data_IF_098652912189
#
_entry.id   IF_098652912189
#
_cell.length_a   1.000
_cell.length_b   1.000
_cell.length_c   1.000
_cell.angle_alpha   90.00
_cell.angle_beta   90.00
_cell.angle_gamma   90.00
#
_symmetry.space_group_name_H-M   'P 1'
#
loop_
_entity.id
_entity.type
_entity.pdbx_description
1 polymer ?
#
# COMPACT_ATOMS: atom_id res chain seq x y z
N UNK A 1 44.36 63.32 -48.70
CA UNK A 1 44.34 62.35 -48.45
C UNK A 1 44.60 62.31 -46.92
N UNK A 2 43.14 61.17 -46.83
CA UNK A 2 42.42 61.14 -45.29
C UNK A 2 42.04 59.55 -45.37
N UNK A 3 42.44 58.60 -44.27
CA UNK A 3 42.36 56.97 -44.28
C UNK A 3 41.98 57.50 -42.81
N UNK A 4 40.07 56.74 -43.20
CA UNK A 4 40.05 56.05 -42.05
C UNK A 4 40.61 54.59 -41.78
N UNK A 5 40.73 53.87 -40.68
CA UNK A 5 41.28 52.74 -40.38
C UNK A 5 39.81 52.15 -39.73
N UNK A 6 38.86 51.51 -39.91
CA UNK A 6 38.05 50.76 -39.16
C UNK A 6 38.18 49.47 -38.58
N UNK A 7 38.49 49.39 -37.42
CA UNK A 7 39.23 48.30 -36.13
C UNK A 7 37.68 47.74 -36.08
N UNK A 8 37.40 46.53 -36.88
CA UNK A 8 36.14 46.00 -36.39
C UNK A 8 36.86 44.72 -35.24
N UNK A 9 35.79 44.87 -34.23
CA UNK A 9 36.21 43.98 -32.98
C UNK A 9 34.89 42.95 -33.05
N UNK A 10 35.34 41.31 -33.37
CA UNK A 10 34.62 39.97 -33.56
C UNK A 10 34.60 39.95 -31.76
N UNK A 11 33.58 39.99 -31.23
CA UNK A 11 33.63 39.37 -30.15
C UNK A 11 32.69 37.97 -30.33
N UNK A 12 33.24 36.87 -30.36
CA UNK A 12 33.04 35.92 -30.03
C UNK A 12 32.30 35.39 -28.98
N UNK A 13 31.37 35.33 -28.69
CA UNK A 13 30.52 34.61 -27.39
C UNK A 13 31.18 32.92 -27.65
N UNK A 14 31.62 32.66 -26.65
CA UNK A 14 31.71 31.08 -27.16
C UNK A 14 30.05 30.73 -25.80
N UNK A 15 29.45 30.81 -25.74
CA UNK A 15 28.31 30.02 -25.21
C UNK A 15 28.68 28.32 -25.62
N UNK A 16 29.34 28.54 -24.05
CA UNK A 16 29.55 26.54 -23.66
C UNK A 16 28.27 26.92 -22.86
N UNK A 17 27.79 25.98 -24.00
CA UNK A 17 26.45 25.04 -23.28
C UNK A 17 27.11 24.09 -22.99
N UNK A 18 26.55 23.76 -21.37
CA UNK A 18 27.00 22.46 -20.53
C UNK A 18 26.23 21.74 -21.66
N UNK A 19 26.77 20.41 -21.60
CA UNK A 19 26.13 19.32 -22.34
C UNK A 19 25.11 18.64 -21.13
N UNK A 20 23.63 19.15 -21.45
CA UNK A 20 23.11 17.98 -20.61
C UNK A 20 23.07 16.77 -21.40
N UNK A 21 23.38 16.05 -20.36
CA UNK A 21 23.89 14.53 -20.65
C UNK A 21 22.41 14.16 -20.88
N UNK A 22 22.62 13.45 -22.45
CA UNK A 22 20.77 13.17 -23.25
C UNK A 22 20.77 11.50 -22.50
N UNK A 23 19.61 11.57 -21.65
CA UNK A 23 19.24 10.50 -21.29
C UNK A 23 19.59 8.99 -22.05
N UNK A 24 19.70 8.25 -21.72
CA UNK A 24 20.80 7.00 -22.01
C UNK A 24 20.16 5.69 -21.22
N UNK A 25 19.32 5.27 -21.95
CA UNK A 25 18.57 3.88 -21.10
C UNK A 25 19.77 2.46 -21.67
N UNK A 26 20.15 2.13 -20.51
CA UNK A 26 20.91 0.86 -20.20
C UNK A 26 20.27 -0.51 -19.61
N UNK A 27 20.77 -1.00 -19.78
CA UNK A 27 20.02 -2.69 -19.55
C UNK A 27 21.53 -3.63 -18.75
N UNK A 28 20.94 -4.51 -17.86
CA UNK A 28 21.46 -5.33 -17.31
C UNK A 28 20.59 -6.35 -16.67
N UNK A 29 20.80 -7.34 -16.26
CA UNK A 29 19.74 -8.79 -15.95
C UNK A 29 20.40 -9.09 -14.76
N UNK A 30 19.48 -9.85 -14.19
CA UNK A 30 19.90 -10.02 -12.66
C UNK A 30 20.23 -11.91 -12.94
N UNK A 31 20.21 -12.35 -11.48
CA UNK A 31 21.05 -14.11 -11.40
C UNK A 31 19.78 -14.62 -12.53
N UNK A 32 18.34 -14.26 -12.51
CA UNK A 32 17.61 -15.37 -13.34
C UNK A 32 17.57 -14.85 -14.88
N UNK A 33 18.18 -14.16 -15.14
CA UNK A 33 18.33 -13.41 -16.66
C UNK A 33 16.73 -12.52 -17.16
N UNK A 34 16.72 -11.96 -15.64
CA UNK A 34 15.41 -10.64 -15.91
C UNK A 34 15.97 -9.20 -15.92
N UNK A 35 15.59 -8.70 -17.29
CA UNK A 35 16.12 -7.54 -17.19
C UNK A 35 15.66 -6.48 -15.86
N UNK A 36 17.20 -5.64 -15.99
CA UNK A 36 17.07 -4.52 -15.03
C UNK A 36 17.08 -3.48 -15.94
N UNK A 37 16.07 -2.05 -16.15
CA UNK A 37 16.22 -1.27 -16.95
C UNK A 37 16.89 0.07 -15.71
N UNK A 38 18.04 0.51 -16.38
CA UNK A 38 18.41 2.25 -15.81
C UNK A 38 18.14 3.23 -16.70
N UNK A 39 17.19 4.47 -16.24
CA UNK A 39 17.78 5.48 -17.37
C UNK A 39 18.88 6.55 -16.86
N UNK A 40 19.80 6.44 -17.61
CA UNK A 40 21.08 7.01 -17.32
C UNK A 40 21.28 8.29 -17.62
N UNK A 41 21.39 9.57 -16.45
CA UNK A 41 20.80 10.83 -16.29
C UNK A 41 22.11 11.64 -16.15
N UNK A 42 23.33 11.15 -15.35
CA UNK A 42 24.72 11.65 -15.46
C UNK A 42 25.59 11.28 -16.20
N UNK A 43 26.53 11.50 -16.19
CA UNK A 43 27.95 11.32 -16.66
C UNK A 43 28.36 10.10 -15.63
N UNK A 44 29.01 9.42 -16.45
CA UNK A 44 30.60 8.24 -15.58
C UNK A 44 29.61 7.44 -14.67
N UNK A 45 28.19 7.01 -15.15
CA UNK A 45 27.53 5.90 -14.31
C UNK A 45 27.93 4.88 -14.28
N UNK A 46 28.60 4.27 -13.17
CA UNK A 46 28.63 2.79 -12.88
C UNK A 46 27.76 2.05 -12.95
N UNK A 47 27.10 1.49 -13.45
CA UNK A 47 25.40 0.64 -13.80
C UNK A 47 25.84 -0.22 -13.56
N UNK A 48 26.74 -1.42 -13.39
CA UNK A 48 26.80 -2.66 -13.16
C UNK A 48 27.14 -2.26 -12.01
N UNK A 49 27.44 -1.59 -10.83
CA UNK A 49 27.87 -1.29 -9.52
C UNK A 49 26.14 -1.42 -8.88
N UNK A 50 25.21 -0.91 -9.49
CA UNK A 50 24.19 -0.74 -9.36
C UNK A 50 23.13 -2.51 -9.27
N UNK A 51 23.35 -2.85 -10.40
CA UNK A 51 22.83 -4.05 -10.87
C UNK A 51 22.87 -4.98 -10.06
N UNK A 52 24.28 -5.08 -9.68
CA UNK A 52 24.88 -6.28 -8.55
C UNK A 52 24.43 -6.16 -7.63
N UNK A 53 23.85 -4.95 -6.74
CA UNK A 53 23.10 -4.26 -6.01
C UNK A 53 22.29 -5.10 -5.66
N UNK A 54 21.54 -5.11 -6.69
CA UNK A 54 20.00 -5.63 -7.38
C UNK A 54 20.02 -6.97 -7.11
N UNK A 55 21.00 -7.83 -7.73
CA UNK A 55 21.88 -9.18 -8.44
C UNK A 55 21.38 -9.98 -6.82
N UNK A 56 22.16 -9.00 -5.89
CA UNK A 56 22.32 -9.88 -4.58
C UNK A 56 20.86 -9.74 -3.65
N UNK A 57 19.85 -8.55 -4.25
CA UNK A 57 18.52 -8.44 -3.61
C UNK A 57 17.45 -9.60 -3.66
N UNK A 58 17.13 -9.78 -2.59
CA UNK A 58 16.10 -10.75 -2.66
C UNK A 58 14.72 -9.86 -3.02
N UNK A 59 14.62 -10.49 -5.06
CA UNK A 59 13.67 -10.15 -5.77
C UNK A 59 12.99 -10.96 -6.35
N UNK A 60 11.47 -10.70 -7.11
CA UNK A 60 11.04 -11.79 -8.08
C UNK A 60 10.88 -11.09 -9.71
N UNK A 61 10.28 -10.94 -10.48
CA UNK A 61 10.03 -10.57 -11.96
C UNK A 61 9.65 -9.57 -12.02
N UNK A 62 9.18 -8.81 -10.60
CA UNK A 62 8.86 -7.71 -10.70
C UNK A 62 10.15 -6.51 -10.67
N UNK A 63 10.95 -6.69 -10.87
CA UNK A 63 11.99 -5.99 -11.06
C UNK A 63 12.25 -5.42 -12.62
N UNK A 64 11.45 -5.97 -13.58
CA UNK A 64 11.73 -5.99 -15.30
C UNK A 64 10.83 -4.77 -15.26
N UNK A 65 9.74 -4.01 -13.95
CA UNK A 65 8.81 -3.19 -14.13
C UNK A 65 9.29 -2.21 -13.55
N UNK A 66 10.46 -2.02 -13.10
CA UNK A 66 11.03 -0.75 -12.67
C UNK A 66 11.98 -0.07 -13.54
N UNK A 67 12.16 0.86 -13.40
CA UNK A 67 13.02 1.76 -13.86
C UNK A 67 13.75 2.60 -12.92
N UNK A 68 14.92 2.51 -12.79
CA UNK A 68 16.05 3.07 -12.10
C UNK A 68 16.80 4.05 -12.97
N UNK A 69 16.16 5.46 -12.70
CA UNK A 69 16.92 6.57 -12.95
C UNK A 69 18.00 7.16 -12.18
N UNK A 70 19.27 7.07 -12.53
CA UNK A 70 20.55 7.76 -12.13
C UNK A 70 20.75 8.73 -12.74
N UNK A 71 20.53 9.78 -11.57
CA UNK A 71 20.67 11.72 -11.77
C UNK A 71 21.88 12.04 -11.20
N UNK A 72 22.30 13.59 -11.10
CA UNK A 72 23.46 13.92 -10.18
C UNK A 72 22.07 14.36 -9.05
N UNK A 73 23.18 15.04 -7.88
CA UNK A 73 22.85 15.42 -6.45
C UNK A 73 21.32 16.55 -6.62
N UNK A 74 22.13 17.28 -7.85
CA UNK A 74 20.92 18.65 -8.14
C UNK A 74 19.74 18.65 -8.64
N UNK A 75 19.51 17.38 -10.02
CA UNK A 75 18.86 16.75 -10.42
C UNK A 75 17.89 15.67 -9.02
N UNK A 76 18.28 15.12 -8.30
CA UNK A 76 17.51 14.56 -7.22
C UNK A 76 16.70 15.59 -6.22
N UNK A 77 17.58 16.47 -6.29
CA UNK A 77 16.68 17.52 -5.70
C UNK A 77 15.38 18.56 -5.91
N UNK A 78 15.51 18.44 -7.52
CA UNK A 78 14.43 19.21 -7.94
C UNK A 78 13.72 17.77 -8.48
N UNK A 79 14.27 16.39 -8.46
CA UNK A 79 12.76 15.61 -8.47
C UNK A 79 12.16 14.64 -7.38
N UNK A 80 13.09 15.14 -6.70
CA UNK A 80 12.36 14.02 -5.37
C UNK A 80 12.44 14.85 -4.24
N UNK A 81 12.58 16.04 -4.26
CA UNK A 81 12.85 16.88 -3.06
C UNK A 81 13.94 17.57 -2.40
N UNK A 82 13.95 18.48 -1.55
CA UNK A 82 15.74 19.09 -1.30
C UNK A 82 15.97 18.44 0.23
N UNK A 83 15.58 17.22 0.53
CA UNK A 83 15.74 16.25 1.31
C UNK A 83 16.03 14.74 1.43
N UNK A 84 15.25 14.13 0.13
CA UNK A 84 15.37 13.16 -0.11
C UNK A 84 16.90 12.48 -0.67
N UNK A 85 17.14 11.19 0.05
CA UNK A 85 18.28 10.22 -0.73
C UNK A 85 18.17 9.58 -2.02
N UNK A 86 17.00 9.81 -2.22
CA UNK A 86 15.74 8.61 -3.58
C UNK A 86 14.70 9.12 -3.68
N UNK A 87 14.14 8.59 -4.79
CA UNK A 87 12.50 8.39 -4.44
C UNK A 87 11.98 7.69 -5.02
N UNK A 88 11.05 6.61 -4.74
CA UNK A 88 10.20 6.01 -5.86
C UNK A 88 8.83 6.78 -6.19
N UNK A 89 8.51 6.42 -7.36
CA UNK A 89 6.89 6.76 -7.72
C UNK A 89 7.00 6.57 -8.66
N UNK A 90 5.94 7.08 -9.79
CA UNK A 90 5.15 6.80 -10.89
C UNK A 90 3.69 5.82 -10.48
N UNK A 91 2.92 5.57 -11.94
CA UNK A 91 1.72 4.73 -11.78
C UNK A 91 2.77 3.00 -11.78
N UNK A 92 1.64 1.87 -11.61
CA UNK A 92 2.54 0.57 -11.88
C UNK A 92 3.30 0.08 -13.29
N UNK A 93 2.87 0.45 -13.94
CA UNK A 93 3.07 0.46 -15.47
C UNK A 93 4.33 0.87 -15.48
N UNK A 94 4.83 2.00 -15.14
CA UNK A 94 6.10 3.24 -15.61
C UNK A 94 6.72 3.11 -14.14
N UNK A 95 6.67 2.84 -13.13
CA UNK A 95 7.21 2.75 -11.96
C UNK A 95 8.51 3.02 -12.11
N UNK A 96 9.11 4.07 -10.91
CA UNK A 96 10.17 4.53 -11.27
C UNK A 96 11.28 4.65 -9.64
N UNK A 97 12.73 4.60 -9.82
CA UNK A 97 13.35 4.81 -8.33
C UNK A 97 14.11 5.89 -9.14
N UNK A 98 14.23 7.05 -8.39
CA UNK A 98 15.25 8.29 -9.44
C UNK A 98 16.15 7.67 -7.60
N UNK A 99 17.64 7.68 -8.23
CA UNK A 99 18.92 7.54 -7.32
C UNK A 99 19.81 8.89 -7.70
N UNK A 100 20.48 9.28 -6.98
CA UNK A 100 22.14 9.65 -6.94
C UNK A 100 23.06 8.76 -7.51
N UNK A 101 23.66 9.77 -8.92
CA UNK A 101 25.41 8.76 -8.75
C UNK A 101 25.87 8.36 -7.80
N UNK A 102 26.87 7.13 -7.68
CA UNK A 102 27.70 7.30 -6.39
C UNK A 102 27.65 5.91 -5.99
N UNK A 103 28.38 5.78 -5.12
CA UNK A 103 28.73 3.75 -4.57
C UNK A 103 28.76 4.06 -3.00
N UNK A 104 27.92 5.17 -2.20
CA UNK A 104 28.13 5.08 -0.29
C UNK A 104 27.42 4.22 0.35
N UNK A 105 27.53 3.99 1.40
CA UNK A 105 26.91 3.10 2.02
C UNK A 105 25.69 3.37 2.24
N UNK A 106 25.41 4.86 2.65
CA UNK A 106 24.06 5.27 2.51
C UNK A 106 23.19 5.37 1.25
N UNK A 107 23.89 5.14 0.20
CA UNK A 107 22.98 4.84 -1.53
C UNK A 107 22.94 3.21 -1.43
N UNK A 108 23.61 2.41 -0.86
CA UNK A 108 23.01 1.29 -0.67
C UNK A 108 21.79 0.71 -0.32
N UNK A 109 22.20 1.39 1.24
CA UNK A 109 20.80 1.60 1.78
C UNK A 109 19.68 2.22 1.42
N UNK A 110 19.74 3.71 0.70
CA UNK A 110 18.77 4.46 0.15
C UNK A 110 18.12 3.38 -1.23
N UNK A 111 18.96 2.28 -2.16
CA UNK A 111 18.42 1.54 -2.97
C UNK A 111 17.73 0.24 -2.60
N UNK A 112 17.93 -0.10 -1.73
CA UNK A 112 17.05 -1.11 -1.04
C UNK A 112 15.72 -0.34 -0.41
N UNK A 113 16.01 0.53 0.36
CA UNK A 113 15.00 1.36 0.61
C UNK A 113 13.69 1.83 -0.59
N UNK A 114 14.22 2.35 -1.55
CA UNK A 114 13.53 2.60 -2.72
C UNK A 114 12.78 1.70 -3.23
N UNK A 115 13.79 0.37 -3.32
CA UNK A 115 13.13 -0.63 -4.12
C UNK A 115 12.04 -1.48 -2.83
N UNK A 116 12.33 -1.45 -1.71
CA UNK A 116 11.45 -2.10 -0.39
C UNK A 116 10.05 -1.15 -1.35
N UNK A 117 9.85 -0.02 -1.46
CA UNK A 117 8.52 0.66 -1.83
C UNK A 117 8.12 -0.36 -3.35
N UNK A 118 8.94 -0.15 -4.03
CA UNK A 118 8.77 -1.10 -5.30
C UNK A 118 7.81 -2.02 -4.99
N UNK A 119 8.48 -2.90 -3.78
CA UNK A 119 8.20 -4.19 -3.87
C UNK A 119 7.11 -4.44 -3.26
N UNK A 120 6.55 -3.63 -2.37
CA UNK A 120 5.30 -3.25 -1.49
C UNK A 120 4.11 -2.36 -2.40
N UNK A 121 4.50 -1.82 -3.35
CA UNK A 121 3.29 -1.49 -4.23
C UNK A 121 3.46 -2.30 -5.44
N UNK A 122 4.09 -3.39 -5.48
CA UNK A 122 3.87 -4.49 -6.41
C UNK A 122 3.50 -5.70 -5.32
N UNK A 123 3.67 -6.17 -4.13
CA UNK A 123 2.74 -7.22 -3.55
C UNK A 123 1.87 -6.75 -2.28
N UNK A 124 1.64 -5.75 -2.39
CA UNK A 124 1.37 -5.08 -1.47
C UNK A 124 -0.20 -5.12 -0.80
N UNK A 125 -0.72 -5.13 0.34
CA UNK A 125 -1.80 -5.09 0.44
C UNK A 125 -2.74 -3.83 0.17
N UNK A 126 -3.51 -4.01 -0.71
CA UNK A 126 -4.13 -2.91 -1.59
C UNK A 126 -5.00 -1.84 -0.76
N UNK A 127 -4.87 -1.66 0.79
CA UNK A 127 -5.50 -1.02 1.45
C UNK A 127 -5.80 0.74 0.94
N UNK A 128 -4.93 1.35 0.31
CA UNK A 128 -5.03 2.68 -0.25
C UNK A 128 -4.27 3.26 -1.49
N UNK A 129 -5.03 3.82 -2.40
CA UNK A 129 -4.37 3.68 -3.82
C UNK A 129 -3.32 4.66 -3.80
N UNK A 130 -2.64 5.20 -3.03
CA UNK A 130 -1.41 6.03 -2.33
C UNK A 130 0.12 5.90 -2.15
N UNK A 131 0.04 4.33 -1.07
CA UNK A 131 0.58 4.04 -0.31
C UNK A 131 0.78 2.55 -0.39
N UNK A 132 2.33 2.17 -0.13
CA UNK A 132 2.28 0.96 -0.23
C UNK A 132 2.32 0.20 0.80
N UNK A 133 1.71 -0.86 1.56
CA UNK A 133 1.32 -1.47 2.72
C UNK A 133 2.01 -2.99 2.98
N UNK A 134 2.85 -3.14 2.87
CA UNK A 134 3.92 -4.45 3.04
C UNK A 134 3.24 -6.03 2.25
N UNK A 135 4.04 -7.00 2.51
CA UNK A 135 3.30 -7.91 2.25
C UNK A 135 2.74 -8.39 3.77
N UNK A 136 1.63 -9.70 3.44
CA UNK A 136 1.17 -9.93 4.25
C UNK A 136 1.85 -11.31 5.53
N UNK A 137 2.50 -12.02 5.27
CA UNK A 137 3.49 -12.51 6.26
C UNK A 137 4.44 -11.67 6.73
N UNK A 138 5.16 -10.41 6.35
CA UNK A 138 5.59 -9.64 7.10
C UNK A 138 4.85 -9.13 7.98
N UNK A 139 3.78 -8.38 7.61
CA UNK A 139 2.53 -7.33 8.22
C UNK A 139 2.24 -8.55 9.63
N UNK A 140 1.96 -9.87 9.24
CA UNK A 140 1.94 -10.56 10.25
C UNK A 140 3.16 -10.73 11.44
N UNK A 141 4.29 -10.95 11.29
CA UNK A 141 5.54 -11.21 11.82
C UNK A 141 6.02 -10.40 12.31
N UNK A 142 5.80 -8.88 11.57
CA UNK A 142 6.10 -7.47 12.31
C UNK A 142 5.25 -6.84 12.60
N UNK A 143 4.01 -7.16 13.48
CA UNK A 143 2.82 -7.05 14.37
C UNK A 143 2.33 -5.85 13.74
N UNK A 144 1.96 -5.26 12.53
CA UNK A 144 1.36 -4.21 12.12
C UNK A 144 0.28 -3.97 12.23
N UNK A 145 -0.99 -4.99 12.50
CA UNK A 145 -2.14 -4.75 12.57
C UNK A 145 -1.99 -4.79 13.99
N UNK A 146 -1.43 -4.78 14.99
CA UNK A 146 -1.62 -4.21 16.13
C UNK A 146 -1.33 -3.13 16.71
N UNK A 147 0.20 -2.72 15.61
CA UNK A 147 0.29 -1.34 15.86
C UNK A 147 -0.55 -0.71 15.62
N UNK A 148 -1.33 -0.86 14.29
CA UNK A 148 -2.30 -0.09 13.17
C UNK A 148 -3.12 0.04 14.27
N UNK A 149 -4.08 -0.87 15.01
CA UNK A 149 -5.25 -0.50 15.95
C UNK A 149 -4.86 0.19 17.14
N UNK A 150 -3.67 -0.04 17.83
CA UNK A 150 -2.88 0.90 18.52
C UNK A 150 -3.06 2.35 18.00
N UNK A 151 -2.82 2.79 16.99
CA UNK A 151 -2.86 3.99 16.32
C UNK A 151 -1.29 4.61 16.50
N UNK A 152 -0.12 3.10 16.61
CA UNK A 152 0.79 3.96 16.31
C UNK A 152 1.66 3.71 14.94
N UNK A 153 0.81 3.44 14.04
CA UNK A 153 1.64 3.40 12.52
C UNK A 153 -0.03 3.88 11.56
N UNK A 154 0.33 3.97 10.85
CA UNK A 154 -0.64 4.83 9.47
C UNK A 154 -0.45 4.50 7.97
N UNK A 155 -1.15 4.01 7.47
CA UNK A 155 -1.04 3.69 5.94
C UNK A 155 -0.52 4.99 5.08
N UNK A 156 0.14 6.42 6.03
CA UNK A 156 0.47 6.82 5.23
C UNK A 156 0.94 8.05 6.23
N UNK A 157 1.74 8.89 5.41
CA UNK A 157 2.38 10.07 6.83
C UNK A 157 1.65 10.79 7.40
N UNK A 158 0.39 10.52 7.75
CA UNK A 158 -0.52 11.55 8.99
C UNK A 158 0.40 10.88 10.33
N UNK A 159 0.98 10.41 10.47
CA UNK A 159 1.16 10.04 11.78
C UNK A 159 3.39 10.06 11.78
N UNK A 160 3.61 11.02 10.68
CA UNK A 160 4.65 11.28 10.30
C UNK A 160 5.66 9.88 9.52
N UNK A 161 6.77 10.08 8.85
CA UNK A 161 7.55 8.91 7.93
C UNK A 161 8.00 7.90 8.63
N UNK A 162 8.27 7.85 10.03
CA UNK A 162 8.88 6.86 10.76
C UNK A 162 7.47 6.26 10.92
N UNK A 163 6.19 6.12 10.92
CA UNK A 163 5.32 6.11 11.33
C UNK A 163 4.15 5.25 10.11
N UNK A 164 4.53 5.46 8.82
CA UNK A 164 3.82 5.31 7.76
C UNK A 164 4.28 3.90 7.61
N UNK A 165 3.02 2.74 6.95
CA UNK A 165 3.71 1.23 7.34
C UNK A 165 4.52 1.11 5.93
N UNK A 166 4.54 1.50 4.66
CA UNK A 166 5.13 1.59 3.49
C UNK A 166 7.11 2.05 4.41
N UNK A 167 6.99 2.73 4.66
CA UNK A 167 8.69 3.28 5.10
C UNK A 167 8.96 1.84 6.24
N UNK A 168 7.96 1.23 7.07
CA UNK A 168 8.87 0.36 8.41
C UNK A 168 9.17 -0.30 7.16
N UNK A 169 8.28 -0.97 6.47
CA UNK A 169 8.54 -1.78 5.06
C UNK A 169 9.58 -1.91 4.65
N UNK A 170 9.81 -0.35 3.95
CA UNK A 170 11.17 0.00 3.22
C UNK A 170 12.54 -0.46 4.01
N UNK A 171 12.54 0.15 5.29
CA UNK A 171 13.31 0.16 6.16
C UNK A 171 13.71 -1.52 6.60
N UNK A 172 12.84 -2.53 6.66
CA UNK A 172 12.41 -3.62 7.36
C UNK A 172 13.09 -4.63 5.97
N UNK A 173 13.10 -4.46 4.49
CA UNK A 173 13.66 -4.41 3.27
C UNK A 173 15.24 -4.36 2.99
N UNK A 174 15.53 -3.24 3.67
CA UNK A 174 16.53 -2.43 3.77
C UNK A 174 17.58 -3.52 4.80
N UNK A 175 16.92 -3.92 5.97
CA UNK A 175 18.14 -4.06 6.53
C UNK A 175 18.17 -5.76 6.41
N UNK A 176 17.33 -6.04 5.75
CA UNK A 176 17.12 -7.86 5.42
C UNK A 176 18.38 -7.99 4.48
N UNK A 177 19.47 -7.32 3.50
CA UNK A 177 20.65 -6.74 2.56
C UNK A 177 21.61 -6.35 3.43
N UNK A 178 21.36 -5.02 4.11
CA UNK A 178 22.89 -4.19 5.07
C UNK A 178 22.21 -4.24 5.87
N UNK A 179 23.46 -4.44 7.40
CA UNK A 179 23.04 -3.93 8.35
C UNK A 179 23.49 -2.87 8.54
N UNK A 180 22.51 -1.61 8.67
CA UNK A 180 22.61 -0.68 9.03
C UNK A 180 22.12 0.21 10.60
N UNK A 181 22.47 1.30 10.74
CA UNK A 181 21.52 1.71 12.13
C UNK A 181 19.88 2.22 11.59
N UNK A 182 19.04 1.35 12.14
CA UNK A 182 17.45 1.60 12.01
C UNK A 182 17.50 2.73 11.90
N UNK A 183 16.50 3.75 10.71
CA UNK A 183 16.32 4.85 10.84
C UNK A 183 15.09 5.07 11.76
N UNK A 184 14.10 4.42 11.96
CA UNK A 184 13.11 4.22 12.83
C UNK A 184 13.21 3.92 14.62
N UNK A 185 13.94 4.95 14.99
CA UNK A 185 13.67 4.72 16.55
C UNK A 185 13.27 4.51 17.59
N UNK A 186 11.80 4.41 17.33
CA UNK A 186 10.75 4.34 18.16
C UNK A 186 10.62 2.39 18.40
N UNK A 187 10.90 1.72 17.01
CA UNK A 187 10.47 0.55 16.72
C UNK A 187 11.67 0.01 16.69
N UNK A 188 12.04 -1.59 17.03
CA UNK A 188 12.94 -2.33 17.07
C UNK A 188 13.21 -2.28 15.86
N UNK A 189 14.54 -2.61 15.37
CA UNK A 189 14.88 -3.11 14.20
C UNK A 189 14.44 -4.35 13.83
N UNK A 190 14.03 -5.09 12.65
CA UNK A 190 13.42 -6.67 12.26
C UNK A 190 13.95 -7.30 12.99
N UNK A 191 13.03 -8.47 13.63
CA UNK A 191 13.24 -9.88 14.56
C UNK A 191 13.78 -10.69 12.98
N UNK A 192 14.50 -11.87 13.76
CA UNK A 192 14.77 -12.95 12.52
C UNK A 192 13.44 -13.20 11.87
N UNK A 193 12.31 -13.84 12.89
CA UNK A 193 10.87 -13.97 12.26
C UNK A 193 10.53 -13.24 11.11
N UNK A 194 10.62 -11.60 11.14
CA UNK A 194 10.47 -10.73 10.55
C UNK A 194 11.03 -10.58 8.92
N UNK A 195 12.37 -11.07 8.86
CA UNK A 195 12.87 -11.03 8.18
C UNK A 195 12.83 -12.05 7.24
N UNK A 196 13.20 -13.62 7.90
CA UNK A 196 12.27 -14.66 7.65
C UNK A 196 11.46 -14.58 6.54
N UNK A 197 10.14 -14.01 7.33
CA UNK A 197 8.83 -13.48 6.75
C UNK A 197 9.23 -13.12 5.38
N UNK A 198 9.92 -11.70 5.43
CA UNK A 198 10.07 -11.09 4.03
C UNK A 198 10.91 -11.81 2.93
N UNK A 199 11.71 -12.33 3.23
CA UNK A 199 12.31 -13.55 2.46
C UNK A 199 11.52 -14.55 1.64
N UNK A 200 10.53 -15.27 2.68
CA UNK A 200 9.64 -16.21 2.65
C UNK A 200 8.68 -15.49 1.23
N UNK A 201 8.48 -14.32 1.53
CA UNK A 201 7.25 -13.73 0.16
C UNK A 201 7.99 -13.12 -1.21
N UNK A 202 9.69 -13.16 -0.78
CA UNK A 202 10.38 -12.71 -2.35
C UNK A 202 10.69 -13.83 -2.43
N UNK A 203 10.87 -15.14 -2.59
CA UNK A 203 11.84 -15.84 -2.51
C UNK A 203 11.20 -17.09 -3.25
N UNK A 204 9.58 -17.50 -2.73
CA UNK A 204 8.52 -18.31 -3.18
C UNK A 204 7.66 -17.17 -4.37
N UNK A 205 7.81 -17.28 -4.94
CA UNK A 205 6.95 -16.56 -6.36
C UNK A 205 6.02 -17.65 -6.58
N UNK A 206 4.73 -18.06 -5.91
CA UNK A 206 3.74 -18.32 -6.57
C UNK A 206 3.85 -17.14 -8.20
N UNK A 207 3.94 -17.86 -9.29
CA UNK A 207 3.36 -17.07 -10.72
C UNK A 207 1.91 -17.32 -10.91
N UNK A 208 1.66 -17.32 -9.61
CA UNK A 208 0.05 -17.23 -9.99
C UNK A 208 -0.32 -16.66 -8.24
N UNK A 209 -1.56 -15.89 -8.71
CA UNK A 209 -2.30 -15.14 -7.48
C UNK A 209 -2.61 -16.40 -6.89
N UNK A 210 -1.91 -16.58 -5.57
CA UNK A 210 -2.51 -17.35 -4.28
C UNK A 210 -4.12 -17.42 -4.31
N UNK A 211 -4.65 -18.50 -5.27
CA UNK A 211 -6.63 -18.60 -4.73
C UNK A 211 -6.53 -17.80 -3.66
N UNK A 212 -7.43 -16.68 -3.20
CA UNK A 212 -7.90 -16.14 -2.67
C UNK A 212 -8.20 -16.95 -1.39
N UNK A 213 -7.22 -18.14 -0.37
CA UNK A 213 -7.99 -19.38 0.65
C UNK A 213 -9.25 -18.61 0.91
N UNK A 214 -10.23 -19.62 0.39
CA UNK A 214 -11.46 -18.81 0.45
C UNK A 214 -12.22 -18.99 2.18
N UNK A 215 -11.30 -18.54 2.73
CA UNK A 215 -11.83 -17.89 4.01
C UNK A 215 -12.92 -17.84 4.54
N UNK A 216 -13.77 -19.03 5.38
CA UNK A 216 -15.24 -18.95 5.50
C UNK A 216 -15.37 -17.56 5.78
N UNK A 217 -16.42 -16.33 5.17
CA UNK A 217 -16.79 -15.42 5.39
C UNK A 217 -17.00 -14.98 6.88
N UNK A 218 -16.72 -14.19 7.49
CA UNK A 218 -16.54 -13.69 8.99
C UNK A 218 -18.26 -13.81 9.18
N UNK A 219 -18.67 -14.16 10.17
CA UNK A 219 -20.17 -14.13 10.38
C UNK A 219 -20.53 -14.26 12.00
N UNK A 220 -21.05 -13.18 12.18
CA UNK A 220 -21.72 -12.67 13.16
C UNK A 220 -23.39 -12.85 13.71
N UNK A 221 -23.75 -14.03 14.48
CA UNK A 221 -24.99 -14.55 14.76
C UNK A 221 -25.60 -14.12 15.56
N UNK A 222 -26.80 -13.74 15.82
CA UNK A 222 -27.25 -13.06 17.53
C UNK A 222 -28.59 -13.87 17.11
N UNK A 223 -28.82 -14.01 18.55
CA UNK A 223 -30.57 -14.86 18.32
C UNK A 223 -31.05 -14.56 20.41
N UNK A 224 -32.44 -14.81 19.96
CA UNK A 224 -33.10 -14.39 21.57
C UNK A 224 -34.78 -13.76 20.95
N UNK A 225 -34.89 -12.90 22.27
CA UNK A 225 -36.18 -11.84 22.42
C UNK A 225 -35.81 -10.78 21.86
N UNK A 226 -36.97 -10.22 20.99
CA UNK A 226 -36.82 -8.91 20.65
C UNK A 226 -37.92 -8.58 21.27
N UNK A 227 -37.72 -7.35 22.41
CA UNK A 227 -38.55 -6.71 23.14
C UNK A 227 -38.70 -5.53 22.98
N UNK A 228 -40.19 -5.00 22.96
CA UNK A 228 -40.62 -3.61 22.57
C UNK A 228 -39.83 -2.46 22.77
N UNK A 229 -39.34 -2.03 21.87
CA UNK A 229 -38.77 -0.33 21.99
C UNK A 229 -37.09 -1.04 22.17
N UNK A 230 -36.30 -2.01 22.67
CA UNK A 230 -34.78 -2.45 22.29
C UNK A 230 -34.30 -2.65 21.73
N UNK A 231 -32.99 -2.21 20.95
CA UNK A 231 -32.28 -2.58 19.67
C UNK A 231 -31.45 -3.36 20.10
N UNK A 232 -31.03 -4.54 19.39
CA UNK A 232 -29.73 -5.21 19.43
C UNK A 232 -28.96 -4.48 18.17
N UNK A 233 -28.07 -4.20 18.39
CA UNK A 233 -26.67 -3.96 17.92
C UNK A 233 -25.29 -4.71 17.81
N UNK A 234 -24.82 -4.76 16.74
CA UNK A 234 -23.85 -5.69 16.37
C UNK A 234 -22.71 -4.81 15.84
N UNK A 235 -21.73 -4.33 16.74
CA UNK A 235 -20.85 -3.53 16.35
C UNK A 235 -19.66 -4.67 15.43
N UNK A 236 -19.29 -3.91 14.00
CA UNK A 236 -17.88 -4.71 13.77
C UNK A 236 -17.20 -3.45 12.81
N UNK A 237 -15.97 -4.22 12.08
CA UNK A 237 -15.31 -3.05 11.44
C UNK A 237 -14.37 -4.03 10.32
N UNK A 238 -14.29 -3.00 9.05
CA UNK A 238 -14.11 -3.26 7.81
C UNK A 238 -12.97 -2.71 7.93
N UNK A 239 -11.71 -3.66 8.13
CA UNK A 239 -10.51 -3.62 7.78
C UNK A 239 -9.79 -2.91 6.71
N UNK A 240 -10.62 -2.34 5.23
CA UNK A 240 -10.26 -2.65 4.17
C UNK A 240 -11.33 -1.91 3.50
N UNK A 241 -10.97 -1.33 2.06
CA UNK A 241 -12.30 -1.32 0.80
C UNK A 241 -12.63 -2.59 0.32
N UNK A 242 -13.45 -2.36 -0.84
CA UNK A 242 -14.36 -3.61 -1.33
C UNK A 242 -14.64 -4.62 -0.49
N UNK A 243 -15.38 -4.62 0.73
CA UNK A 243 -16.15 -5.04 1.65
C UNK A 243 -17.07 -5.33 1.19
N UNK A 244 -17.92 -6.47 1.40
CA UNK A 244 -19.40 -6.69 1.31
C UNK A 244 -20.03 -7.08 2.59
N UNK A 245 -21.02 -6.52 2.97
CA UNK A 245 -21.59 -6.46 4.07
C UNK A 245 -22.84 -6.97 4.05
N UNK A 246 -23.29 -8.42 4.10
CA UNK A 246 -24.84 -9.00 4.40
C UNK A 246 -25.38 -8.94 5.80
N UNK A 247 -26.76 -8.05 5.87
CA UNK A 247 -27.02 -8.24 7.49
C UNK A 247 -28.86 -8.93 7.07
N UNK A 248 -28.67 -9.93 7.42
CA UNK A 248 -30.08 -10.54 7.18
C UNK A 248 -30.57 -10.66 8.97
N UNK A 249 -32.04 -10.82 8.95
CA UNK A 249 -33.26 -10.77 10.38
C UNK A 249 -33.74 -11.27 10.00
N UNK A 250 -34.54 -12.80 11.07
CA UNK A 250 -35.86 -13.26 10.77
C UNK A 250 -36.44 -12.95 12.28
N UNK A 251 -38.02 -12.79 11.86
CA UNK A 251 -38.81 -12.69 13.37
C UNK A 251 -39.73 -13.74 13.26
N UNK A 252 -39.74 -14.57 14.24
CA UNK A 252 -40.93 -15.63 14.43
C UNK A 252 -41.94 -15.22 14.79
N UNK A 253 -42.37 -14.57 15.50
CA UNK A 253 -43.74 -13.94 15.19
C UNK A 253 -45.10 -13.29 14.45
N UNK A 254 -45.69 -13.76 13.77
CA UNK A 254 -46.54 -12.63 12.75
C UNK A 254 -46.86 -10.79 12.93
N UNK A 255 -47.10 -11.34 14.26
CA UNK A 255 -47.20 -9.86 14.62
C UNK A 255 -46.25 -9.12 14.96
N UNK A 256 -45.27 -9.18 15.10
CA UNK A 256 -43.64 -8.85 15.45
C UNK A 256 -43.53 -7.92 14.15
N UNK A 257 -43.24 -6.33 14.63
CA UNK A 257 -42.64 -5.29 13.77
C UNK A 257 -41.20 -5.08 13.79
N UNK A 258 -40.41 -4.92 13.13
CA UNK A 258 -38.89 -4.52 13.59
C UNK A 258 -38.61 -3.63 12.39
N UNK A 259 -37.08 -2.95 12.58
CA UNK A 259 -36.70 -1.89 11.61
C UNK A 259 -35.26 -2.16 11.63
N UNK A 260 -34.76 -2.86 10.94
CA UNK A 260 -33.24 -2.95 10.99
C UNK A 260 -32.57 -1.73 9.85
N UNK A 261 -31.17 -1.67 10.53
CA UNK A 261 -30.45 -0.64 10.00
C UNK A 261 -29.04 -1.12 10.13
N UNK A 262 -27.97 -0.63 9.04
CA UNK A 262 -27.20 -0.53 9.07
C UNK A 262 -26.24 0.36 8.27
N UNK A 263 -25.36 1.26 9.36
CA UNK A 263 -24.73 2.41 9.74
C UNK A 263 -23.15 2.16 9.69
N UNK A 264 -22.73 2.97 8.88
CA UNK A 264 -20.94 2.73 9.06
C UNK A 264 -20.31 4.38 8.72
N UNK A 265 -19.24 4.95 9.60
CA UNK A 265 -18.47 5.58 9.70
C UNK A 265 -18.17 6.50 8.12
N UNK A 266 -18.17 5.62 7.18
CA UNK A 266 -18.00 6.57 5.89
C UNK A 266 -19.49 7.05 5.53
N UNK A 267 -20.08 7.47 6.47
CA UNK A 267 -21.68 8.12 6.01
C UNK A 267 -22.59 7.22 5.26
N UNK A 268 -22.29 5.78 4.70
CA UNK A 268 -23.24 4.90 4.34
C UNK A 268 -24.29 4.56 5.21
N UNK A 269 -25.68 4.37 5.05
CA UNK A 269 -26.96 3.69 5.92
C UNK A 269 -27.66 3.64 4.83
N UNK A 270 -28.22 2.08 5.08
CA UNK A 270 -29.32 1.54 4.67
C UNK A 270 -30.49 1.13 5.92
N UNK A 271 -31.64 1.17 5.60
CA UNK A 271 -32.65 0.80 6.37
C UNK A 271 -33.80 0.04 5.95
N UNK A 272 -34.31 -1.53 6.36
CA UNK A 272 -35.27 -1.88 6.01
C UNK A 272 -36.16 -2.73 7.13
N UNK A 273 -37.84 -2.20 6.95
CA UNK A 273 -38.53 -3.06 7.78
C UNK A 273 -38.79 -4.00 7.52
N UNK A 274 -39.41 -5.04 8.55
CA UNK A 274 -39.92 -6.33 8.75
C UNK A 274 -40.88 -6.30 9.45
N UNK A 275 -42.17 -7.03 8.84
CA UNK A 275 -43.10 -7.57 10.03
C UNK A 275 -44.36 -7.67 8.41
N UNK A 276 -45.49 -8.42 9.22
CA UNK A 276 -46.77 -8.78 8.34
C UNK A 276 -46.20 -9.93 7.81
N UNK A 277 -46.59 -10.01 6.25
CA UNK A 277 -46.20 -10.98 5.49
C UNK A 277 -44.29 -10.84 5.16
N UNK A 278 -43.78 -9.65 5.06
CA UNK A 278 -42.20 -10.00 5.63
C UNK A 278 -41.72 -10.17 6.66
N UNK A 279 -41.65 -11.10 7.13
CA UNK A 279 -40.45 -11.94 8.46
C UNK A 279 -39.43 -12.26 8.13
N UNK A 280 -38.96 -11.93 7.24
CA UNK A 280 -37.16 -12.25 6.98
C UNK A 280 -36.92 -10.74 6.15
N UNK A 281 -35.73 -10.46 6.58
CA UNK A 281 -35.40 -9.22 5.25
C UNK A 281 -33.59 -8.95 5.16
N UNK A 282 -32.96 -8.98 4.07
CA UNK A 282 -31.44 -8.59 4.52
C UNK A 282 -31.40 -7.51 3.46
N UNK A 283 -30.67 -6.69 3.99
CA UNK A 283 -29.60 -5.47 3.52
C UNK A 283 -28.46 -6.17 3.04
N UNK A 284 -28.03 -5.91 1.86
CA UNK A 284 -26.68 -6.25 1.47
C UNK A 284 -26.02 -5.01 0.26
N UNK A 285 -24.68 -4.73 0.99
CA UNK A 285 -23.56 -3.43 0.63
C UNK A 285 -22.68 -3.95 0.15
N UNK A 286 -22.07 -3.96 -1.25
CA UNK A 286 -20.74 -4.19 -1.90
C UNK A 286 -20.15 -2.34 -0.87
N UNK A 287 -18.74 -2.83 -1.76
CA UNK A 287 -17.77 -1.76 -1.99
C UNK A 287 -17.75 -1.02 -0.54
N UNK A 288 -17.62 -1.50 0.56
CA UNK A 288 -17.23 -0.76 1.81
C UNK A 288 -15.75 -0.90 2.20
N UNK A 289 -15.54 -0.12 3.15
CA UNK A 289 -14.88 0.35 4.06
C UNK A 289 -13.61 1.26 3.55
N UNK A 290 -12.49 1.00 4.32
CA UNK A 290 -12.20 0.90 5.48
C UNK A 290 -13.51 1.64 6.52
N UNK A 291 -13.87 0.81 7.44
CA UNK A 291 -15.47 1.74 8.10
C UNK A 291 -15.19 0.82 9.46
N UNK A 292 -16.16 1.65 10.69
CA UNK A 292 -16.63 1.12 11.51
C UNK A 292 -18.25 0.95 11.18
N UNK A 293 -18.76 0.11 11.68
CA UNK A 293 -20.30 -0.27 11.11
C UNK A 293 -21.14 -0.83 12.18
N UNK A 294 -22.76 -0.17 12.36
CA UNK A 294 -23.25 -1.21 13.39
C UNK A 294 -24.62 -1.65 12.64
N UNK A 295 -24.50 -2.92 12.72
CA UNK A 295 -26.00 -3.42 12.23
C UNK A 295 -27.18 -3.34 13.62
N UNK A 296 -28.33 -2.74 12.92
CA UNK A 296 -28.97 -2.53 14.48
C UNK A 296 -30.53 -3.35 13.90
N UNK A 297 -31.20 -3.93 14.88
CA UNK A 297 -32.63 -4.66 14.87
C UNK A 297 -33.03 -4.28 15.93
N UNK A 298 -33.87 -3.13 15.93
CA UNK A 298 -35.18 -2.45 16.57
C UNK A 298 -36.37 -2.79 16.39
N UNK A 299 -37.01 -3.23 17.75
CA UNK A 299 -38.70 -3.70 17.75
C UNK A 299 -39.56 -2.27 17.68
N UNK A 300 -40.39 -2.44 16.27
CA UNK A 300 -41.30 -1.69 15.93
C UNK A 300 -42.83 -1.29 16.56
N UNK A 301 -43.47 -2.94 17.22
CA UNK A 301 -44.18 -3.17 17.90
C UNK A 301 -43.99 -3.77 19.11
N UNK A 302 -45.67 -3.60 19.73
CA UNK A 302 -45.81 -3.44 20.49
C UNK A 302 -45.30 -4.87 21.68
N UNK A 303 -45.39 -6.12 20.72
CA UNK A 303 -45.43 -7.49 21.02
C UNK A 303 -43.95 -7.77 21.24
N UNK A 304 -43.51 -8.34 21.93
CA UNK A 304 -42.31 -9.31 21.68
C UNK A 304 -42.34 -10.64 20.98
N UNK A 305 -40.98 -10.78 20.70
CA UNK A 305 -40.85 -11.88 19.53
C UNK A 305 -39.36 -12.15 19.07
N UNK A 306 -39.37 -13.84 19.20
CA UNK A 306 -38.12 -14.26 18.67
C UNK A 306 -37.95 -13.61 17.86
N UNK A 307 -36.71 -13.56 17.56
CA UNK A 307 -35.69 -13.26 16.25
C UNK A 307 -34.18 -14.12 15.91
N UNK A 308 -33.61 -13.91 14.77
CA UNK A 308 -32.17 -14.58 14.59
C UNK A 308 -31.80 -13.29 13.95
N UNK A 309 -30.36 -13.05 13.68
CA UNK A 309 -29.75 -11.86 12.88
C UNK A 309 -28.44 -12.62 12.29
N UNK A 310 -28.22 -12.44 10.80
CA UNK A 310 -26.61 -12.71 10.93
C UNK A 310 -25.73 -11.32 10.30
N UNK A 311 -24.99 -11.28 10.51
CA UNK A 311 -24.12 -10.11 9.41
C UNK A 311 -22.53 -10.74 9.06
N UNK A 312 -22.82 -10.97 7.61
CA UNK A 312 -22.01 -11.58 7.35
C UNK A 312 -20.94 -10.68 6.52
N UNK A 313 -19.47 -10.98 6.62
CA UNK A 313 -18.57 -9.77 6.01
C UNK A 313 -17.93 -10.89 5.23
N UNK A 314 -17.44 -10.15 3.59
CA UNK A 314 -16.66 -10.50 2.88
C UNK A 314 -15.69 -9.53 2.00
N UNK A 315 -14.92 -10.19 1.17
CA UNK A 315 -14.28 -9.49 0.27
C UNK A 315 -14.90 -9.90 -0.89
N UNK A 316 -15.40 -8.14 -1.93
CA UNK A 316 -15.55 -8.69 -3.15
C UNK A 316 -14.03 -9.15 -3.89
N UNK A 317 -14.15 -9.88 -5.33
CA UNK A 317 -13.64 -10.21 -6.27
C UNK A 317 -13.08 -9.61 -6.89
N UNK A 318 -11.79 -8.61 -6.92
CA UNK A 318 -11.63 -7.76 -8.06
C UNK A 318 -12.36 -8.13 -8.95
N UNK A 319 -12.67 -6.87 -9.85
CA UNK A 319 -13.46 -7.12 -10.59
C UNK A 319 -12.56 -7.06 -12.00
N UNK A 320 -11.98 -8.20 -12.82
CA UNK A 320 -10.87 -8.56 -13.65
C UNK A 320 -11.60 -7.31 -14.75
#
# INVERSE_FOLDING_TARGET
MRRRLALLLTVLAALIGSPVAAAELRTSTDREGRTITFDVQAEQVDVEWYAELLRNAAHGAEIERVTFRIVTPEALREICGGQALGCYGGRKEAARIVLPIGNSPTLIHTVFHEYGHHLDAWRGVAVIEREPNGSASWAAARGIPELLAAGKVAHNYSLGWERAIGEIFAEDYAQLHQETPFKISWLAPPSEATRAALRSDLENVPVTPTPVENRPPVTIAKNGILRSGTPIVVPFELLGPGRRVTFSATLAAKTARARMELRCTDGRSVTRLLGGARRAATIDIGELGPARCTATLRSTGKVAGRYSTRVRLAVEPAVA
#
